data_IF_187570748076
#
_entry.id   IF_187570748076
#
_cell.length_a   1.000
_cell.length_b   1.000
_cell.length_c   1.000
_cell.angle_alpha   90.00
_cell.angle_beta   90.00
_cell.angle_gamma   90.00
#
_symmetry.space_group_name_H-M   'P 1'
#
loop_
_entity.id
_entity.type
_entity.pdbx_description
1 polymer ?
#
# COMPACT_ATOMS: atom_id res chain seq x y z
N UNK A 1 -13.61 -27.44 11.65
CA UNK A 1 -13.17 -26.14 11.42
C UNK A 1 -13.19 -25.45 10.21
N UNK A 2 -14.28 -24.36 10.24
CA UNK A 2 -14.61 -23.20 9.06
C UNK A 2 -13.07 -22.22 8.71
N UNK A 3 -12.54 -22.34 7.69
CA UNK A 3 -11.71 -21.25 7.21
C UNK A 3 -12.28 -20.55 6.80
N UNK A 4 -12.64 -19.38 7.36
CA UNK A 4 -13.02 -18.18 6.65
C UNK A 4 -12.25 -17.74 5.85
N UNK A 5 -12.28 -18.07 4.36
CA UNK A 5 -11.53 -16.99 3.47
C UNK A 5 -11.83 -15.49 3.23
N UNK A 6 -11.40 -15.09 4.25
CA UNK A 6 -11.64 -13.48 3.99
C UNK A 6 -10.93 -13.09 2.20
N UNK A 7 -12.17 -12.80 1.94
CA UNK A 7 -11.35 -12.56 0.08
C UNK A 7 -10.75 -11.03 0.58
N UNK A 8 -9.54 -11.59 -0.62
CA UNK A 8 -8.82 -10.90 -0.64
C UNK A 8 -9.59 -9.28 -1.10
N UNK A 9 -9.10 -8.06 -0.48
CA UNK A 9 -9.73 -6.71 -0.82
C UNK A 9 -8.92 -6.31 -1.94
N UNK A 10 -9.57 -5.86 -2.39
CA UNK A 10 -9.19 -5.21 -3.84
C UNK A 10 -8.26 -4.00 -4.12
N UNK A 11 -7.57 -3.50 -4.53
CA UNK A 11 -6.95 -2.64 -4.85
C UNK A 11 -7.23 -1.34 -4.29
N UNK A 12 -8.33 -0.66 -4.85
CA UNK A 12 -9.05 0.47 -4.40
C UNK A 12 -9.48 0.50 -2.97
N UNK A 13 -10.13 -0.48 -2.56
CA UNK A 13 -10.37 -0.98 -1.49
C UNK A 13 -9.21 -1.00 -0.42
N UNK A 14 -7.75 -1.55 -0.70
CA UNK A 14 -6.86 -1.20 0.28
C UNK A 14 -6.30 0.10 0.31
N UNK A 15 -6.21 0.54 -1.02
CA UNK A 15 -5.81 2.34 -1.22
C UNK A 15 -6.40 2.90 -0.21
N UNK A 16 -7.73 2.57 -0.99
CA UNK A 16 -9.05 3.92 0.57
C UNK A 16 -8.48 3.28 1.67
N UNK A 17 -8.46 2.29 2.56
CA UNK A 17 -8.19 2.06 3.80
C UNK A 17 -7.03 2.66 4.27
N UNK A 18 -5.86 2.54 3.13
CA UNK A 18 -4.00 2.96 3.52
C UNK A 18 -4.48 4.33 4.16
N UNK A 19 -5.00 5.07 3.04
CA UNK A 19 -5.35 6.24 3.19
C UNK A 19 -6.21 6.86 4.40
N UNK A 20 -7.02 6.65 5.00
CA UNK A 20 -7.93 6.49 6.34
C UNK A 20 -6.78 6.43 6.88
N UNK A 21 -6.08 5.23 7.32
CA UNK A 21 -5.22 4.98 8.45
C UNK A 21 -4.21 5.74 8.29
N UNK A 22 -3.65 6.43 7.67
CA UNK A 22 -2.62 7.61 7.06
C UNK A 22 -3.22 8.72 7.99
N UNK A 23 -4.50 9.19 7.67
CA UNK A 23 -4.97 10.12 7.83
C UNK A 23 -5.22 10.59 9.54
N UNK A 24 -5.07 9.42 9.83
CA UNK A 24 -5.65 9.12 11.73
C UNK A 24 -4.25 9.27 12.37
N UNK A 25 -3.19 9.21 11.70
CA UNK A 25 -1.80 8.94 12.60
C UNK A 25 -1.76 10.40 13.19
N UNK A 26 -1.64 10.78 14.32
CA UNK A 26 -1.21 12.10 14.85
C UNK A 26 0.47 12.24 14.77
N UNK A 27 1.65 11.42 14.70
CA UNK A 27 2.87 12.20 14.25
C UNK A 27 3.58 11.11 13.07
N UNK A 28 4.34 12.21 12.70
CA UNK A 28 5.54 11.41 12.01
C UNK A 28 6.17 10.30 11.75
N UNK A 29 6.23 10.05 12.64
CA UNK A 29 6.93 8.61 13.52
C UNK A 29 5.43 7.20 13.09
N UNK A 30 4.50 7.50 13.80
CA UNK A 30 3.13 6.75 13.80
C UNK A 30 3.34 6.56 12.13
N UNK A 31 3.01 7.93 10.99
CA UNK A 31 2.77 7.44 9.90
C UNK A 31 3.56 6.95 9.13
N UNK A 32 5.12 7.34 9.36
CA UNK A 32 5.51 6.36 8.91
C UNK A 32 6.23 4.95 9.15
N UNK A 33 5.68 4.59 10.51
CA UNK A 33 5.82 2.87 11.09
C UNK A 33 4.35 2.14 10.75
N UNK A 34 3.22 2.95 10.24
CA UNK A 34 2.07 2.62 9.40
C UNK A 34 2.60 2.56 7.66
N UNK A 35 3.26 3.38 7.17
CA UNK A 35 3.37 3.39 5.41
C UNK A 35 4.53 1.60 5.93
N UNK A 36 5.30 1.49 6.71
CA UNK A 36 6.26 0.38 6.07
C UNK A 36 5.21 -0.82 6.66
N UNK A 37 4.56 -0.60 7.62
CA UNK A 37 3.48 -2.23 7.54
C UNK A 37 2.52 -2.06 6.23
N UNK A 38 2.07 -0.93 5.95
CA UNK A 38 1.08 -1.07 4.16
C UNK A 38 2.54 -1.30 3.01
N UNK A 39 3.15 -1.25 3.16
CA UNK A 39 4.46 -1.83 2.08
C UNK A 39 4.44 -3.34 2.33
N UNK A 40 4.90 -3.68 3.04
CA UNK A 40 5.31 -5.50 3.48
C UNK A 40 3.82 -6.16 3.68
N UNK A 41 2.62 -5.37 3.50
CA UNK A 41 1.38 -6.15 3.20
C UNK A 41 0.75 -5.80 2.50
N UNK A 42 1.81 -5.29 1.46
CA UNK A 42 1.28 -5.17 -0.09
C UNK A 42 0.27 -4.27 -0.32
N UNK A 43 -0.06 -3.28 0.48
CA UNK A 43 -1.33 -2.45 0.69
C UNK A 43 -0.35 -1.04 -0.09
N UNK A 44 0.49 -0.85 -0.61
CA UNK A 44 1.59 -0.15 -1.39
C UNK A 44 2.45 -0.64 -1.82
N UNK A 45 3.46 -0.10 -2.99
CA UNK A 45 4.12 -0.77 -3.39
C UNK A 45 5.58 0.80 -3.26
N UNK A 46 6.47 0.34 -3.62
CA UNK A 46 8.15 1.21 -3.52
C UNK A 46 8.78 1.15 -4.98
N UNK A 47 8.73 2.43 -5.53
CA UNK A 47 9.44 2.78 -6.71
C UNK A 47 11.12 2.07 -6.38
N UNK A 48 11.56 0.74 -7.24
CA UNK A 48 12.36 0.90 -6.80
C UNK A 48 14.00 1.98 -7.25
N UNK A 49 14.01 2.65 -8.27
CA UNK A 49 15.22 4.03 -8.63
C UNK A 49 14.35 4.76 -7.90
N UNK A 50 13.21 5.79 -7.41
CA UNK A 50 13.41 6.80 -6.65
C UNK A 50 13.24 6.49 -5.18
N UNK A 51 13.23 5.17 -4.63
CA UNK A 51 12.67 4.61 -3.25
C UNK A 51 11.64 5.90 -2.56
N UNK A 52 10.25 6.36 -3.46
CA UNK A 52 8.97 6.61 -3.23
C UNK A 52 8.12 5.16 -2.89
N UNK A 53 7.08 5.57 -2.31
CA UNK A 53 5.87 4.76 -1.80
C UNK A 53 4.95 5.47 -2.76
N UNK A 54 3.78 4.22 -3.44
CA UNK A 54 2.65 4.82 -4.36
C UNK A 54 1.99 3.60 -3.71
N UNK A 55 0.37 4.03 -4.31
CA UNK A 55 -0.54 3.33 -3.61
C UNK A 55 -0.76 2.22 -5.23
N UNK A 56 -1.79 1.24 -4.59
CA UNK A 56 -1.56 -0.24 -5.45
C UNK A 56 -2.74 0.94 -7.22
N UNK A 57 -3.46 1.76 -6.46
CA UNK A 57 -4.36 2.37 -7.74
C UNK A 57 -3.14 3.22 -8.28
N UNK A 58 -2.09 2.95 -8.14
CA UNK A 58 -0.94 3.97 -8.96
C UNK A 58 0.00 2.94 -9.61
N UNK A 59 -0.34 2.75 -10.97
CA UNK A 59 0.36 1.32 -11.91
C UNK A 59 1.75 1.96 -12.33
N UNK A 60 2.01 3.17 -12.50
CA UNK A 60 3.57 3.89 -13.28
C UNK A 60 3.94 4.93 -12.34
N UNK A 61 4.94 4.58 -11.95
CA UNK A 61 5.98 5.76 -10.89
C UNK A 61 6.19 7.11 -11.98
N UNK A 62 6.59 8.09 -11.67
CA UNK A 62 6.64 9.36 -12.43
C UNK A 62 8.10 9.46 -12.91
N UNK A 63 9.00 8.00 -12.43
CA UNK A 63 10.24 8.08 -13.32
C UNK A 63 10.12 7.06 -14.35
N UNK A 64 8.60 6.08 -14.80
CA UNK A 64 8.70 5.27 -15.64
C UNK A 64 8.66 3.99 -15.08
N UNK A 65 8.81 3.99 -13.63
CA UNK A 65 9.06 2.17 -13.47
C UNK A 65 7.70 1.73 -12.74
N UNK A 66 7.10 0.54 -13.15
CA UNK A 66 5.70 -0.20 -13.25
C UNK A 66 5.76 -0.64 -11.76
N UNK A 67 4.77 -1.13 -11.38
CA UNK A 67 3.75 -1.58 -10.00
C UNK A 67 4.64 -2.81 -10.74
N UNK A 68 5.35 -3.50 -9.30
CA UNK A 68 5.58 -5.10 -9.45
C UNK A 68 4.33 -5.51 -9.75
N UNK A 69 4.20 -6.93 -10.47
CA UNK A 69 3.32 -8.08 -10.90
C UNK A 69 3.12 -8.45 -9.91
N UNK A 70 1.68 -9.30 -9.68
CA UNK A 70 1.67 -9.76 -8.46
C UNK A 70 1.11 -8.84 -7.03
N UNK A 71 1.18 -7.70 -7.21
CA UNK A 71 0.09 -6.73 -6.06
C UNK A 71 -1.15 -6.23 -6.57
N UNK A 72 -2.24 -7.37 -6.78
CA UNK A 72 -3.25 -6.67 -7.35
C UNK A 72 -4.22 -7.18 -6.29
#
# INVERSE_FOLDING_TARGET
>A
MSTTVTPLLDAETRTAATVVLLAETATAQERAALARVCLRAGFMWRCHPCKENHFLTTGTCGCGAERPAGLD
#
